data_IF_411772455036
#
_entry.id   IF_411772455036
#
_cell.length_a   1.000
_cell.length_b   1.000
_cell.length_c   1.000
_cell.angle_alpha   90.00
_cell.angle_beta   90.00
_cell.angle_gamma   90.00
#
_symmetry.space_group_name_H-M   'P 1'
#
loop_
_entity.id
_entity.type
_entity.pdbx_description
1 polymer ?
#
# COMPACT_ATOMS: atom_id res chain seq x y z
N UNK A 1 -19.64 -10.87 -47.91
CA UNK A 1 -19.03 -10.93 -46.75
C UNK A 1 -17.79 -10.36 -46.34
N UNK A 2 -16.94 -10.56 -46.75
CA UNK A 2 -15.59 -9.63 -46.21
C UNK A 2 -15.65 -8.66 -46.02
N UNK A 3 -16.06 -7.57 -47.02
CA UNK A 3 -16.06 -6.25 -46.27
C UNK A 3 -17.32 -6.32 -45.00
N UNK A 4 -18.30 -7.01 -44.94
CA UNK A 4 -19.00 -6.95 -43.68
C UNK A 4 -17.92 -7.17 -42.32
N UNK A 5 -17.51 -8.41 -42.00
CA UNK A 5 -16.42 -8.43 -41.29
C UNK A 5 -14.85 -7.32 -40.91
N UNK A 6 -14.80 -7.42 -42.27
CA UNK A 6 -13.59 -5.92 -41.65
C UNK A 6 -14.50 -4.74 -40.91
N UNK A 7 -15.70 -4.30 -41.12
CA UNK A 7 -16.66 -3.34 -40.79
C UNK A 7 -16.78 -3.83 -39.64
N UNK A 8 -17.33 -4.65 -39.18
CA UNK A 8 -17.55 -5.07 -37.83
C UNK A 8 -16.42 -4.98 -37.22
N UNK A 9 -15.68 -5.58 -37.41
CA UNK A 9 -13.98 -5.95 -36.53
C UNK A 9 -13.36 -4.05 -35.95
N UNK A 10 -13.31 -3.35 -37.11
CA UNK A 10 -13.48 -1.72 -37.36
C UNK A 10 -13.95 -1.22 -35.74
N UNK A 11 -14.84 -1.32 -36.61
CA UNK A 11 -16.54 -0.73 -35.20
C UNK A 11 -15.98 -1.76 -34.00
N UNK A 12 -15.70 -2.77 -33.64
CA UNK A 12 -15.34 -3.17 -32.48
C UNK A 12 -13.73 -2.32 -31.57
N UNK A 13 -12.79 -2.64 -32.41
CA UNK A 13 -12.21 -1.63 -32.10
C UNK A 13 -12.06 -0.06 -31.82
N UNK A 14 -13.06 0.63 -32.25
CA UNK A 14 -13.46 1.84 -32.41
C UNK A 14 -13.94 1.92 -31.12
N UNK A 15 -15.14 0.91 -30.75
CA UNK A 15 -15.42 0.65 -29.18
C UNK A 15 -14.35 0.78 -27.93
N UNK A 16 -13.75 -0.05 -28.32
CA UNK A 16 -12.66 -0.47 -27.25
C UNK A 16 -11.68 0.43 -26.89
N UNK A 17 -11.13 1.90 -27.65
CA UNK A 17 -10.79 2.91 -27.77
C UNK A 17 -11.26 3.73 -26.78
N UNK A 18 -12.71 3.89 -26.22
CA UNK A 18 -13.51 4.59 -25.28
C UNK A 18 -13.15 4.12 -24.26
N UNK A 19 -12.39 4.45 -22.91
CA UNK A 19 -11.94 3.65 -21.99
C UNK A 19 -12.73 5.08 -20.39
N UNK A 20 -13.93 4.87 -19.60
CA UNK A 20 -14.37 5.58 -18.83
C UNK A 20 -13.29 5.65 -17.69
N UNK A 21 -12.79 6.69 -17.35
CA UNK A 21 -12.00 6.64 -15.90
C UNK A 21 -13.02 7.55 -14.67
N UNK A 22 -13.36 7.18 -13.81
CA UNK A 22 -13.87 7.59 -12.21
C UNK A 22 -13.27 8.69 -11.65
N UNK A 23 -13.80 9.26 -11.26
CA UNK A 23 -13.36 10.69 -10.57
C UNK A 23 -11.94 9.97 -9.85
N UNK A 24 -12.36 9.51 -8.81
CA UNK A 24 -11.57 8.96 -7.39
C UNK A 24 -10.16 7.95 -8.25
N UNK A 25 -10.19 7.87 -9.40
CA UNK A 25 -9.28 6.53 -10.45
C UNK A 25 -8.04 7.44 -11.18
N UNK A 26 -7.38 7.36 -11.53
CA UNK A 26 -6.23 8.31 -12.37
C UNK A 26 -5.28 7.02 -13.33
N UNK A 27 -5.48 7.20 -14.71
CA UNK A 27 -4.83 6.36 -15.70
C UNK A 27 -3.54 7.00 -15.89
N UNK A 28 -3.11 6.07 -15.64
CA UNK A 28 -1.11 5.81 -15.83
C UNK A 28 -1.02 5.64 -17.37
N UNK A 29 -0.82 6.27 -18.50
CA UNK A 29 -0.82 5.66 -19.69
C UNK A 29 0.70 5.54 -20.19
N UNK A 30 0.94 4.37 -20.71
CA UNK A 30 2.19 4.31 -21.24
C UNK A 30 1.84 4.33 -23.11
N UNK A 31 3.08 4.06 -24.06
CA UNK A 31 2.94 4.52 -25.13
C UNK A 31 3.93 3.41 -25.48
N UNK A 32 3.83 2.38 -26.43
CA UNK A 32 5.20 1.63 -26.62
C UNK A 32 6.24 0.88 -25.56
N UNK A 33 5.59 0.91 -24.82
CA UNK A 33 6.67 0.41 -23.15
C UNK A 33 7.42 1.84 -22.52
N UNK A 34 6.88 3.25 -23.42
CA UNK A 34 7.53 4.47 -22.32
C UNK A 34 6.29 4.78 -21.58
N UNK A 35 6.45 5.77 -20.38
CA UNK A 35 5.76 6.93 -20.01
C UNK A 35 5.14 7.42 -20.77
N UNK A 36 3.89 8.01 -20.82
CA UNK A 36 3.25 8.95 -21.63
C UNK A 36 2.40 10.02 -20.57
N UNK A 37 1.86 9.90 -20.22
CA UNK A 37 0.92 11.27 -19.06
C UNK A 37 0.27 9.97 -18.08
N UNK A 38 0.02 11.01 -17.32
CA UNK A 38 -1.51 10.48 -16.21
C UNK A 38 -2.74 10.95 -16.64
N UNK A 39 -3.22 10.58 -17.29
CA UNK A 39 -4.56 10.51 -17.08
C UNK A 39 -5.80 11.07 -16.38
N UNK A 40 -6.07 12.28 -15.88
CA UNK A 40 -7.15 12.45 -15.01
C UNK A 40 -8.90 11.68 -15.86
N UNK A 41 -9.52 12.00 -14.52
CA UNK A 41 -11.06 11.20 -14.79
C UNK A 41 -11.88 11.42 -15.68
N UNK A 42 -13.38 11.15 -16.71
CA UNK A 42 -13.48 11.27 -17.42
C UNK A 42 -13.68 9.99 -18.96
N UNK A 43 -14.28 10.18 -19.95
CA UNK A 43 -13.92 10.11 -20.88
C UNK A 43 -12.14 10.06 -21.57
N UNK A 44 -12.17 9.02 -21.57
CA UNK A 44 -10.10 9.11 -22.51
C UNK A 44 -10.18 7.66 -23.42
N UNK A 45 -9.70 8.47 -24.67
CA UNK A 45 -9.25 8.00 -25.86
C UNK A 45 -8.00 6.76 -25.50
N UNK A 46 -7.68 5.52 -25.42
CA UNK A 46 -6.86 4.65 -25.33
C UNK A 46 -6.54 3.43 -26.15
N UNK A 47 -5.60 3.75 -27.36
CA UNK A 47 -5.43 3.27 -28.12
C UNK A 47 -5.16 1.63 -27.99
N UNK A 48 -6.32 0.61 -28.14
CA UNK A 48 -5.38 -0.55 -28.04
C UNK A 48 -4.57 -0.99 -28.79
N UNK A 49 -3.54 -2.38 -28.16
CA UNK A 49 -2.35 -2.34 -28.72
C UNK A 49 -1.44 -1.82 -28.99
N UNK A 50 -1.10 -0.23 -28.70
CA UNK A 50 -0.30 0.67 -28.88
C UNK A 50 -0.22 1.46 -27.53
N UNK A 51 -1.41 1.76 -26.68
CA UNK A 51 -1.25 2.38 -25.36
C UNK A 51 -1.74 0.81 -25.01
N UNK A 52 -1.04 1.03 -23.23
CA UNK A 52 -1.59 0.46 -22.26
C UNK A 52 -1.86 1.01 -20.73
N UNK A 53 -3.06 1.21 -20.66
CA UNK A 53 -3.01 1.98 -19.23
C UNK A 53 -3.17 1.53 -17.56
N UNK A 54 -2.72 1.72 -17.06
CA UNK A 54 -2.78 0.61 -15.38
C UNK A 54 -3.48 1.67 -15.10
N UNK A 55 -4.91 1.51 -14.43
CA UNK A 55 -5.84 2.19 -13.31
C UNK A 55 -5.09 2.33 -11.71
N UNK A 56 -5.17 3.24 -11.48
CA UNK A 56 -4.40 3.55 -9.85
C UNK A 56 -5.51 4.32 -8.77
N UNK A 57 -6.49 3.85 -7.69
CA UNK A 57 -7.12 4.49 -6.88
C UNK A 57 -6.92 5.08 -6.10
N UNK A 58 -7.16 6.72 -6.08
CA UNK A 58 -6.53 7.72 -5.38
C UNK A 58 -7.32 7.84 -3.83
N UNK A 59 -8.38 6.85 -3.62
CA UNK A 59 -8.74 7.14 -1.90
C UNK A 59 -7.84 6.08 -1.27
N UNK A 60 -8.08 6.51 0.36
CA UNK A 60 -7.77 5.94 1.32
C UNK A 60 -8.08 4.07 0.96
N UNK A 61 -6.80 3.60 1.44
CA UNK A 61 -6.80 2.42 1.53
C UNK A 61 -6.36 2.24 2.91
N UNK A 62 -7.07 1.15 3.54
CA UNK A 62 -6.66 0.38 4.84
C UNK A 62 -6.10 -0.73 4.63
N UNK A 63 -4.79 -1.28 5.01
CA UNK A 63 -4.32 -2.13 5.00
C UNK A 63 -3.58 -3.01 6.54
N UNK A 64 -4.04 -4.30 6.56
CA UNK A 64 -3.77 -5.05 7.66
C UNK A 64 -1.99 -5.34 7.52
N UNK A 65 -1.16 -4.69 8.41
CA UNK A 65 -0.41 -5.36 8.46
C UNK A 65 0.22 -6.46 9.24
N UNK A 66 0.61 -7.72 8.42
CA UNK A 66 0.80 -9.51 9.24
C UNK A 66 1.43 -9.34 10.63
N UNK A 67 0.64 -9.75 11.31
CA UNK A 67 1.82 -10.13 12.93
C UNK A 67 3.11 -10.64 13.04
N UNK A 68 3.73 -9.37 13.49
CA UNK A 68 5.53 -9.52 13.73
C UNK A 68 5.75 -10.26 15.23
N UNK A 69 7.03 -11.18 15.17
CA UNK A 69 7.66 -11.16 16.35
C UNK A 69 8.45 -10.25 16.68
N UNK A 70 8.24 -9.51 17.86
CA UNK A 70 9.80 -8.51 18.54
C UNK A 70 9.76 -8.76 19.45
N UNK A 71 11.25 -8.72 19.84
CA UNK A 71 11.45 -8.77 20.97
C UNK A 71 11.98 -7.51 21.12
N UNK A 72 11.63 -7.00 22.34
CA UNK A 72 11.22 -4.97 22.98
C UNK A 72 12.77 -4.96 24.11
N UNK A 73 12.72 -3.82 24.12
CA UNK A 73 14.07 -3.75 24.83
C UNK A 73 14.20 -4.12 26.53
N UNK A 74 13.04 -4.47 27.06
CA UNK A 74 12.75 -5.13 28.34
C UNK A 74 13.36 -6.36 28.27
N UNK A 75 13.65 -6.97 26.97
CA UNK A 75 13.72 -8.89 26.84
C UNK A 75 12.48 -9.48 26.44
N UNK A 76 11.25 -9.18 26.59
CA UNK A 76 9.88 -9.67 26.46
C UNK A 76 9.51 -9.52 25.06
N UNK A 77 8.88 -11.11 24.73
CA UNK A 77 8.83 -11.43 23.61
C UNK A 77 7.33 -11.26 23.37
N UNK A 78 6.57 -10.21 21.87
CA UNK A 78 5.79 -9.80 21.76
C UNK A 78 5.15 -10.26 20.64
N UNK A 79 3.96 -10.36 20.31
CA UNK A 79 3.40 -10.20 18.68
C UNK A 79 2.36 -8.87 18.71
N UNK A 80 2.92 -8.78 17.89
CA UNK A 80 2.46 -6.81 17.19
C UNK A 80 1.59 -6.95 16.10
N UNK A 81 0.69 -6.42 15.94
CA UNK A 81 0.23 -5.90 14.63
C UNK A 81 -0.26 -4.86 14.31
N UNK A 82 -0.56 -4.33 13.43
CA UNK A 82 -0.81 -2.72 13.16
C UNK A 82 -2.02 -2.59 11.83
N UNK A 83 -2.44 -1.49 11.51
CA UNK A 83 -3.44 -1.22 10.39
C UNK A 83 -3.35 0.12 9.76
N UNK A 84 -2.43 0.41 8.49
CA UNK A 84 -1.73 1.53 8.00
C UNK A 84 -2.90 1.95 6.70
N UNK A 85 -3.24 3.40 7.16
CA UNK A 85 -4.20 4.09 6.46
C UNK A 85 -3.47 4.39 5.51
N UNK A 86 -3.38 4.86 3.80
CA UNK A 86 -2.38 5.54 3.06
C UNK A 86 -3.38 5.51 1.92
N UNK A 87 -3.07 6.64 1.07
CA UNK A 87 -3.80 7.09 -0.36
C UNK A 87 -2.23 7.24 -1.45
N UNK A 88 -2.66 6.97 -2.56
CA UNK A 88 -1.88 7.59 -3.41
C UNK A 88 -2.06 8.99 -3.57
N UNK A 89 -0.96 9.82 -3.73
CA UNK A 89 -1.08 11.17 -4.02
C UNK A 89 -0.28 11.76 -5.26
N UNK A 90 0.44 10.60 -5.61
CA UNK A 90 1.53 10.81 -7.75
C UNK A 90 0.91 8.96 -7.76
N UNK A 91 -0.04 9.08 -8.61
CA UNK A 91 0.34 7.76 -9.13
C UNK A 91 1.18 7.39 -10.20
N UNK A 92 1.97 8.25 -10.95
CA UNK A 92 2.75 8.00 -11.71
C UNK A 92 3.86 7.62 -11.04
N UNK A 93 4.25 7.83 -9.89
CA UNK A 93 5.31 7.39 -8.58
C UNK A 93 5.10 5.71 -8.10
N UNK A 94 4.07 5.44 -8.00
CA UNK A 94 3.63 4.36 -7.58
C UNK A 94 3.27 3.29 -8.59
N UNK A 95 3.42 3.91 -9.78
CA UNK A 95 3.86 2.67 -10.88
C UNK A 95 4.88 2.38 -11.65
N UNK A 96 5.94 3.76 -11.64
CA UNK A 96 6.81 3.98 -11.96
C UNK A 96 8.09 3.54 -11.14
N UNK A 97 8.19 3.43 -9.95
CA UNK A 97 9.42 3.73 -8.60
C UNK A 97 9.41 2.33 -7.93
N UNK A 98 7.95 1.68 -8.26
CA UNK A 98 7.85 0.58 -7.25
C UNK A 98 7.29 -0.69 -7.93
N UNK A 99 7.23 -1.67 -8.10
CA UNK A 99 6.53 -2.84 -8.60
C UNK A 99 5.12 -3.05 -8.46
N UNK A 100 4.79 -3.02 -7.08
CA UNK A 100 3.81 -3.54 -6.28
C UNK A 100 3.84 -2.32 -5.05
N UNK A 101 3.03 -1.17 -5.10
CA UNK A 101 3.14 -0.15 -3.87
C UNK A 101 2.33 -0.46 -2.28
N UNK A 102 1.57 -1.33 -3.06
CA UNK A 102 0.56 -1.86 -1.70
C UNK A 102 1.76 -3.37 -0.88
N UNK A 103 2.23 -3.90 -1.81
CA UNK A 103 3.18 -4.94 -0.88
C UNK A 103 4.74 -4.06 -0.27
N UNK A 104 5.07 -3.47 -1.33
CA UNK A 104 6.49 -2.74 -0.42
C UNK A 104 6.04 -1.85 0.32
N UNK A 105 4.65 -1.30 0.70
CA UNK A 105 4.59 -0.46 1.69
C UNK A 105 4.09 -1.44 2.92
N UNK A 106 3.84 -2.74 2.61
CA UNK A 106 3.51 -3.46 4.08
C UNK A 106 4.80 -4.30 4.01
N UNK A 107 5.52 -4.76 3.56
CA UNK A 107 6.81 -4.95 3.76
C UNK A 107 8.02 -4.25 4.49
N UNK A 108 7.70 -2.92 4.42
CA UNK A 108 8.35 -1.50 4.86
C UNK A 108 7.48 -1.18 6.22
N UNK A 109 6.59 -1.46 6.12
CA UNK A 109 5.94 -1.12 7.76
C UNK A 109 6.01 -2.61 8.75
N UNK A 110 6.35 -3.60 8.29
CA UNK A 110 6.68 -4.53 9.01
C UNK A 110 7.95 -4.51 9.51
N UNK A 111 8.96 -4.08 8.69
CA UNK A 111 10.42 -3.69 8.96
C UNK A 111 10.46 -2.41 10.05
N UNK A 112 9.52 -1.39 9.83
CA UNK A 112 9.61 -0.40 10.76
C UNK A 112 8.89 -0.53 11.63
N UNK A 113 7.38 -1.78 11.95
CA UNK A 113 6.95 -2.06 13.38
C UNK A 113 8.22 -2.76 14.11
N UNK A 114 8.93 -3.54 13.70
CA UNK A 114 10.09 -4.69 14.31
C UNK A 114 10.60 -3.32 14.60
N UNK A 115 11.34 -2.78 14.08
CA UNK A 115 12.67 -1.43 13.96
C UNK A 115 12.08 -0.89 15.71
N UNK A 116 11.10 0.04 15.30
CA UNK A 116 10.40 1.24 16.82
C UNK A 116 9.94 0.31 17.44
N UNK A 117 9.55 -0.96 17.73
CA UNK A 117 8.44 -1.75 18.59
C UNK A 117 10.14 -2.28 19.78
N UNK A 118 10.80 -2.44 18.40
CA UNK A 118 12.67 -2.96 19.69
C UNK A 118 13.00 -2.47 20.29
N UNK A 119 12.61 -1.06 20.02
CA UNK A 119 13.49 -0.05 20.65
C UNK A 119 13.08 0.84 22.21
N UNK A 120 11.98 0.19 22.27
CA UNK A 120 10.70 0.50 23.07
C UNK A 120 10.56 -0.62 24.31
N UNK A 121 10.37 -0.13 25.28
CA UNK A 121 9.50 -1.52 26.26
C UNK A 121 8.14 -1.49 26.59
N UNK A 122 7.95 -3.27 26.80
CA UNK A 122 6.36 -3.34 26.87
C UNK A 122 5.49 -2.13 27.23
N UNK A 123 6.04 -1.24 28.60
CA UNK A 123 4.97 -0.60 28.97
C UNK A 123 4.28 0.80 27.61
N UNK A 124 5.30 1.36 27.66
CA UNK A 124 5.57 2.50 26.35
C UNK A 124 4.68 1.75 25.14
N UNK A 125 4.90 0.23 24.83
CA UNK A 125 4.00 -0.30 23.96
C UNK A 125 2.65 -0.26 24.07
N UNK A 126 2.42 -0.62 25.73
CA UNK A 126 1.03 -0.54 26.26
C UNK A 126 0.30 0.80 26.32
N UNK A 127 1.32 1.83 27.25
CA UNK A 127 0.60 3.27 27.61
C UNK A 127 0.87 4.50 27.09
N UNK A 128 2.04 4.35 25.76
CA UNK A 128 1.88 5.54 24.89
C UNK A 128 1.74 5.36 23.48
N UNK A 129 0.75 4.56 23.12
CA UNK A 129 0.66 3.51 21.53
C UNK A 129 0.01 5.37 21.05
N UNK A 130 -0.37 5.96 21.20
CA UNK A 130 -0.86 7.07 20.21
C UNK A 130 0.54 7.61 19.68
N UNK A 131 1.90 7.68 20.99
CA UNK A 131 3.29 8.11 20.13
C UNK A 131 4.06 7.48 19.37
N UNK A 132 3.63 5.89 19.58
CA UNK A 132 4.46 5.04 18.80
C UNK A 132 3.76 5.16 17.44
N UNK A 133 2.63 5.26 17.27
CA UNK A 133 1.64 5.76 16.40
C UNK A 133 1.59 6.47 15.66
N UNK A 134 2.53 7.84 16.17
CA UNK A 134 2.61 9.06 14.97
C UNK A 134 4.44 8.55 14.73
N UNK A 135 5.18 8.02 15.59
CA UNK A 135 6.49 7.99 15.10
C UNK A 135 6.46 6.79 13.97
N UNK A 136 5.84 5.66 13.66
CA UNK A 136 5.88 4.87 13.09
C UNK A 136 5.19 5.91 11.69
N UNK A 137 3.81 5.93 12.00
CA UNK A 137 3.63 7.14 10.79
C UNK A 137 4.88 7.78 10.33
N UNK A 138 5.24 8.65 10.98
CA UNK A 138 6.13 9.66 10.12
C UNK A 138 7.58 9.16 9.39
N UNK A 139 7.69 7.68 10.06
CA UNK A 139 8.91 7.13 9.45
C UNK A 139 8.62 6.63 7.98
N UNK A 140 7.29 6.27 8.05
CA UNK A 140 6.14 5.27 6.60
C UNK A 140 6.46 6.35 5.52
N UNK A 141 5.67 7.30 6.14
CA UNK A 141 5.22 8.55 5.33
C UNK A 141 6.51 8.92 4.89
N UNK A 142 7.36 9.54 5.44
CA UNK A 142 8.77 9.87 4.67
C UNK A 142 9.23 9.22 3.45
N UNK A 143 9.44 7.70 3.80
CA UNK A 143 10.15 6.42 2.55
C UNK A 143 8.77 6.24 1.86
N UNK A 144 7.82 6.03 2.28
CA UNK A 144 6.90 5.68 1.16
C UNK A 144 6.36 6.92 0.19
N UNK A 145 7.05 8.19 0.20
CA UNK A 145 6.66 9.65 -0.59
C UNK A 145 7.77 9.50 -2.01
N UNK A 146 8.97 8.65 -1.86
CA UNK A 146 9.63 8.07 -3.15
C UNK A 146 8.14 7.31 -4.32
N UNK A 147 7.53 6.47 -3.81
CA UNK A 147 6.71 5.63 -4.62
C UNK A 147 5.19 6.26 -4.60
N UNK A 148 5.67 8.07 -4.25
CA UNK A 148 4.13 8.61 -4.42
C UNK A 148 2.95 8.58 -3.65
N UNK A 149 3.11 7.45 -1.95
CA UNK A 149 2.39 7.07 -1.29
C UNK A 149 2.46 8.04 -0.11
N UNK A 150 1.28 8.58 0.42
CA UNK A 150 0.91 9.36 1.79
C UNK A 150 0.46 8.39 2.83
N UNK A 151 1.02 7.96 3.58
CA UNK A 151 0.46 7.47 4.76
C UNK A 151 -0.18 8.62 5.72
N UNK A 152 -1.59 8.15 6.03
CA UNK A 152 -2.75 9.20 6.84
C UNK A 152 -2.56 8.84 8.11
N UNK A 153 -1.98 7.80 8.97
CA UNK A 153 -2.38 7.00 9.94
C UNK A 153 -1.91 5.53 10.21
N UNK A 154 -1.53 5.37 11.32
CA UNK A 154 -0.80 4.08 11.58
C UNK A 154 -1.48 3.66 12.67
N UNK A 155 -2.32 2.42 13.18
CA UNK A 155 -3.09 2.34 14.42
C UNK A 155 -2.45 0.75 14.93
N UNK A 156 -1.89 0.76 15.97
CA UNK A 156 -1.81 -0.34 16.30
C UNK A 156 -3.00 -1.25 16.93
N UNK A 157 -3.06 -2.95 16.53
CA UNK A 157 -4.50 -3.42 16.58
C UNK A 157 -4.08 -4.16 17.97
N UNK A 158 -3.10 -5.05 18.19
CA UNK A 158 -2.77 -5.61 19.40
C UNK A 158 -1.56 -5.91 19.35
N UNK A 159 -0.86 -5.81 20.97
CA UNK A 159 -0.33 -6.38 21.59
C UNK A 159 -0.15 -7.42 22.48
N UNK A 160 0.01 -8.81 21.64
CA UNK A 160 -0.04 -10.16 22.47
C UNK A 160 1.20 -10.41 23.58
N UNK A 161 1.56 -11.12 24.69
CA UNK A 161 2.56 -11.49 25.00
C UNK A 161 2.34 -12.75 24.25
N UNK A 162 3.89 -13.32 24.15
CA UNK A 162 4.00 -14.86 23.94
C UNK A 162 3.85 -15.73 24.58
N UNK A 163 2.99 -16.66 24.62
CA UNK A 163 2.40 -17.34 25.58
C UNK A 163 3.44 -18.99 26.33
N UNK A 164 4.58 -18.89 25.30
CA UNK A 164 5.70 -19.33 26.09
C UNK A 164 6.49 -18.72 27.46
N UNK A 165 6.41 -17.43 27.97
CA UNK A 165 6.57 -16.78 28.86
C UNK A 165 5.49 -17.10 29.86
N UNK A 166 4.38 -17.31 29.44
CA UNK A 166 3.17 -17.35 30.71
C UNK A 166 3.34 -18.37 31.07
N UNK A 167 3.94 -19.74 30.46
CA UNK A 167 4.38 -20.95 30.95
C UNK A 167 5.41 -20.89 31.89
N UNK A 168 6.59 -20.05 31.44
CA UNK A 168 7.79 -19.97 32.73
C UNK A 168 7.58 -19.61 33.85
N UNK A 169 6.61 -17.99 34.12
CA UNK A 169 6.02 -17.55 35.00
C UNK A 169 5.52 -18.15 35.88
N UNK A 170 4.60 -19.40 35.27
CA UNK A 170 3.55 -20.20 36.24
C UNK A 170 3.96 -21.28 36.44
N UNK A 171 5.26 -21.96 36.61
CA UNK A 171 6.25 -22.74 36.99
C UNK A 171 6.80 -22.05 38.07
N UNK A 172 7.34 -20.78 37.83
CA UNK A 172 8.18 -20.35 39.06
C UNK A 172 7.33 -20.41 40.62
N UNK A 173 6.16 -19.69 40.13
CA UNK A 173 5.32 -18.96 41.19
C UNK A 173 4.50 -20.42 42.17
#
# INVERSE_FOLDING_TARGET
>A
MGYIILFAILLGILFTVWRIIPEYERGVVFFLGRFQKVKGPGLRIVVPGLQRMVRVDLRTVVMDVPSQDVISRDNVSVKVNAVVYFRVMDPQKAILQVENFLEATSQLSQTTLRSVLGQHELDDMLAERERMNRDIQEILDRQTDAWGVKVSNVELKHVDLDESMVRAIARQA
#
